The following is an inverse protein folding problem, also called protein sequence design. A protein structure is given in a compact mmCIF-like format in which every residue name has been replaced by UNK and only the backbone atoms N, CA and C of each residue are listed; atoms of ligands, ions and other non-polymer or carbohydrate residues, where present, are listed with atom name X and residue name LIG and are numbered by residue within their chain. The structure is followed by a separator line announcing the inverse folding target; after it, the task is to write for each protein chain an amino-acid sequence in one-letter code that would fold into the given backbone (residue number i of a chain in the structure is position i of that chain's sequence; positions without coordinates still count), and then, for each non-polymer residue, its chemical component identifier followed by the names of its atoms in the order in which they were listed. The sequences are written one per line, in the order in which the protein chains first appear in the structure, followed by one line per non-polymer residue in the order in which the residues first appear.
data_IF_561160690614
#
_entry.id   IF_561160690614
#
_cell.length_a   1.000
_cell.length_b   1.000
_cell.length_c   1.000
_cell.angle_alpha   90.00
_cell.angle_beta   90.00
_cell.angle_gamma   90.00
#
_symmetry.space_group_name_H-M   'P 1'
#
loop_
_entity.id
_entity.type
_entity.pdbx_description
1 polymer ?
#
# COMPACT_ATOMS: atom_id res chain seq x y z
N UNK A 1 3.42 29.48 -43.43
CA UNK A 1 2.91 29.19 -42.55
C UNK A 1 4.10 28.60 -41.69
N UNK A 2 4.16 28.42 -40.36
CA UNK A 2 5.09 27.51 -39.73
C UNK A 2 4.95 26.13 -39.97
N UNK A 3 5.57 24.91 -40.44
CA UNK A 3 5.66 23.99 -40.45
C UNK A 3 4.88 23.13 -38.65
N UNK A 4 4.09 22.97 -38.76
CA UNK A 4 3.40 21.89 -37.47
C UNK A 4 4.72 20.69 -37.00
N UNK A 5 5.30 21.12 -35.96
CA UNK A 5 6.41 20.02 -35.27
C UNK A 5 5.94 18.85 -35.55
N UNK A 6 6.24 17.96 -36.24
CA UNK A 6 5.94 16.60 -35.95
C UNK A 6 5.95 15.95 -34.43
N UNK A 7 5.09 15.81 -33.67
CA UNK A 7 4.72 15.04 -32.09
C UNK A 7 6.34 14.44 -31.96
N UNK A 8 6.94 14.90 -31.05
CA UNK A 8 8.21 13.75 -30.76
C UNK A 8 7.38 12.61 -29.88
N UNK A 9 7.66 11.05 -30.91
CA UNK A 9 6.83 9.92 -30.79
C UNK A 9 7.91 9.17 -29.91
N UNK A 10 7.49 8.48 -29.04
CA UNK A 10 8.36 7.19 -27.98
C UNK A 10 7.59 6.11 -28.18
N UNK A 11 8.45 4.92 -28.24
CA UNK A 11 8.10 3.73 -28.05
C UNK A 11 8.47 3.10 -26.87
N UNK A 12 7.24 2.15 -26.41
CA UNK A 12 8.12 1.44 -24.94
C UNK A 12 6.92 0.10 -25.05
N UNK A 13 7.22 -1.04 -24.23
CA UNK A 13 6.37 -2.67 -23.88
C UNK A 13 5.56 -2.27 -23.29
N UNK A 14 6.28 -0.83 -22.20
CA UNK A 14 4.83 -1.11 -20.94
C UNK A 14 4.92 0.65 -20.51
N UNK A 15 3.30 0.96 -20.52
CA UNK A 15 3.25 2.62 -20.45
C UNK A 15 2.87 1.98 -18.64
N UNK A 16 3.26 2.49 -17.84
CA UNK A 16 2.62 3.02 -16.40
C UNK A 16 2.15 3.99 -16.52
N UNK A 17 1.11 3.95 -15.65
CA UNK A 17 0.51 5.53 -14.74
C UNK A 17 0.29 5.88 -14.21
N UNK A 18 0.90 6.64 -13.04
CA UNK A 18 1.22 6.72 -11.51
C UNK A 18 2.71 6.04 -11.22
N UNK A 19 3.17 6.93 -10.54
CA UNK A 19 4.76 6.98 -10.45
C UNK A 19 4.79 7.05 -8.95
N UNK A 20 3.57 6.16 -8.23
CA UNK A 20 3.70 6.05 -6.60
C UNK A 20 4.47 4.75 -6.37
N UNK A 21 3.48 4.51 -5.22
CA UNK A 21 4.21 3.20 -4.52
C UNK A 21 4.11 1.65 -4.78
N UNK A 22 3.26 1.56 -6.16
CA UNK A 22 2.62 0.61 -6.78
C UNK A 22 3.33 0.22 -8.00
N UNK A 23 3.37 1.90 -8.97
CA UNK A 23 3.48 2.09 -10.01
C UNK A 23 5.34 2.02 -10.37
N UNK A 24 6.01 2.53 -9.67
CA UNK A 24 7.15 2.47 -9.49
C UNK A 24 7.52 0.89 -9.68
N UNK A 25 7.75 0.37 -8.34
CA UNK A 25 8.30 -0.52 -7.99
C UNK A 25 7.66 -2.40 -9.31
N UNK A 26 6.45 -2.01 -10.05
CA UNK A 26 6.51 -2.85 -11.15
C UNK A 26 7.38 -2.36 -12.69
N UNK A 27 6.87 -0.73 -12.63
CA UNK A 27 8.06 -0.32 -13.50
C UNK A 27 9.25 -0.75 -13.23
N UNK A 28 9.74 -0.72 -12.34
CA UNK A 28 11.83 -1.32 -12.11
C UNK A 28 11.51 -3.20 -12.46
N UNK A 29 10.87 -3.53 -11.64
CA UNK A 29 10.51 -5.16 -12.03
C UNK A 29 10.65 -5.58 -13.51
N UNK A 30 10.35 -4.75 -13.99
CA UNK A 30 9.77 -5.07 -15.10
C UNK A 30 10.84 -4.98 -16.06
N UNK A 31 11.70 -3.41 -16.17
CA UNK A 31 12.44 -3.31 -17.11
C UNK A 31 13.48 -3.74 -16.31
N UNK A 32 14.09 -4.31 -15.02
CA UNK A 32 15.50 -5.24 -14.76
C UNK A 32 15.10 -6.27 -15.35
N UNK A 33 14.03 -6.95 -15.90
CA UNK A 33 13.59 -8.41 -16.74
C UNK A 33 13.89 -7.78 -18.28
N UNK A 34 14.50 -6.41 -18.55
CA UNK A 34 14.62 -6.11 -20.16
C UNK A 34 14.20 -6.03 -21.06
N UNK A 35 12.38 -5.00 -20.40
CA UNK A 35 11.96 -4.52 -20.94
C UNK A 35 11.86 -3.35 -21.41
N UNK A 36 11.42 -2.11 -22.32
CA UNK A 36 11.17 -1.36 -22.15
C UNK A 36 10.24 -0.75 -21.54
N UNK A 37 10.13 -0.03 -20.19
CA UNK A 37 9.12 1.09 -19.60
C UNK A 37 8.78 2.34 -19.63
N UNK A 38 8.27 3.51 -19.52
CA UNK A 38 7.70 4.35 -19.93
C UNK A 38 6.70 4.85 -18.17
N UNK A 39 7.49 5.61 -17.52
CA UNK A 39 6.13 5.52 -16.40
C UNK A 39 6.05 6.99 -16.38
N UNK A 40 4.56 7.48 -16.90
CA UNK A 40 4.04 8.71 -16.29
C UNK A 40 3.35 9.41 -14.66
N UNK A 41 3.92 10.11 -14.84
CA UNK A 41 3.69 10.85 -12.99
C UNK A 41 3.34 12.06 -12.89
N UNK A 42 2.45 12.65 -12.63
CA UNK A 42 1.93 13.50 -12.34
C UNK A 42 2.25 14.96 -11.37
N UNK A 43 3.06 14.46 -10.56
CA UNK A 43 3.79 15.39 -9.31
C UNK A 43 5.13 15.07 -9.88
N UNK A 44 5.82 16.51 -9.24
CA UNK A 44 7.01 16.90 -9.49
C UNK A 44 7.55 15.59 -8.34
N UNK A 45 8.99 14.92 -8.96
CA UNK A 45 9.59 14.06 -8.26
C UNK A 45 9.83 14.88 -6.86
N UNK A 46 10.70 16.06 -6.81
CA UNK A 46 11.13 16.84 -5.63
C UNK A 46 9.93 17.01 -4.35
N UNK A 47 9.07 17.74 -5.12
CA UNK A 47 7.69 17.64 -4.39
C UNK A 47 6.97 16.65 -3.25
N UNK A 48 7.14 15.07 -4.03
CA UNK A 48 6.41 13.62 -3.49
C UNK A 48 7.45 13.44 -2.56
N UNK A 49 9.09 13.81 -2.48
CA UNK A 49 9.92 13.71 -1.42
C UNK A 49 9.74 14.85 -0.25
N UNK A 50 9.23 15.83 -0.27
CA UNK A 50 9.43 16.83 0.86
C UNK A 50 8.18 16.03 1.63
N UNK A 51 8.66 16.91 3.46
CA UNK A 51 8.58 16.55 4.45
C UNK A 51 6.74 16.82 4.36
N UNK A 52 6.45 17.78 3.77
CA UNK A 52 4.79 17.95 3.65
C UNK A 52 3.91 17.31 2.93
N UNK A 53 4.33 16.42 1.98
CA UNK A 53 3.72 16.09 0.60
C UNK A 53 2.75 14.87 1.75
N UNK A 54 3.29 13.87 2.28
CA UNK A 54 2.36 12.72 3.36
C UNK A 54 3.38 12.24 4.29
N UNK A 55 2.65 12.36 5.42
CA UNK A 55 2.98 12.35 6.84
C UNK A 55 2.80 10.44 7.02
N UNK A 56 2.48 9.56 5.86
CA UNK A 56 2.22 8.26 6.24
C UNK A 56 3.24 7.42 6.36
N UNK A 57 3.20 6.28 7.35
CA UNK A 57 3.71 5.03 7.65
C UNK A 57 3.22 3.89 6.90
N UNK A 58 4.13 3.10 6.26
CA UNK A 58 3.64 2.03 5.78
C UNK A 58 4.53 0.98 6.47
N UNK A 59 3.82 -0.08 6.90
CA UNK A 59 3.99 -1.33 7.46
C UNK A 59 4.75 -2.56 6.13
N UNK A 60 5.69 -2.94 5.72
CA UNK A 60 6.26 -3.09 5.08
C UNK A 60 6.22 -4.32 5.22
N UNK A 61 5.66 -5.57 4.93
CA UNK A 61 5.50 -7.29 5.03
C UNK A 61 6.44 -7.86 4.90
N UNK A 62 7.46 -8.88 5.22
CA UNK A 62 7.94 -9.82 5.10
C UNK A 62 8.04 -10.38 3.31
N UNK A 63 7.16 -10.29 2.98
CA UNK A 63 6.82 -11.08 1.08
C UNK A 63 6.96 -9.37 0.67
N UNK A 64 6.33 -8.59 0.89
CA UNK A 64 6.77 -7.03 0.06
C UNK A 64 7.72 -6.57 0.58
N UNK A 65 9.26 -7.04 1.21
CA UNK A 65 10.35 -6.53 1.63
C UNK A 65 11.09 -7.56 0.74
N UNK A 66 10.70 -8.69 0.56
CA UNK A 66 10.97 -9.93 -0.13
C UNK A 66 11.25 -9.18 -1.85
N UNK A 67 9.90 -9.12 -2.30
CA UNK A 67 10.06 -7.88 -3.74
C UNK A 67 10.67 -6.86 -3.87
N UNK A 68 11.29 -5.87 -3.02
CA UNK A 68 11.32 -4.60 -3.02
C UNK A 68 13.13 -4.97 -3.02
N UNK A 69 13.48 -5.85 -2.31
CA UNK A 69 15.02 -6.61 -2.40
C UNK A 69 14.95 -6.94 -3.53
N UNK A 70 14.18 -7.96 -3.83
CA UNK A 70 14.32 -8.60 -5.32
C UNK A 70 14.58 -7.76 -6.65
N UNK A 71 14.34 -6.70 -6.19
CA UNK A 71 14.47 -5.55 -7.67
C UNK A 71 15.24 -4.32 -7.03
N UNK A 72 15.80 -4.48 -6.21
CA UNK A 72 17.31 -3.75 -5.61
C UNK A 72 16.64 -2.01 -5.27
N UNK A 73 15.23 -2.05 -4.55
CA UNK A 73 15.03 -1.12 -4.14
C UNK A 73 15.12 -0.96 -2.26
N UNK A 74 15.20 -1.79 -1.95
CA UNK A 74 15.35 -1.80 -0.49
C UNK A 74 16.64 -1.41 0.28
N UNK A 75 17.55 -1.28 -0.30
CA UNK A 75 19.11 -1.27 -0.08
C UNK A 75 19.17 0.49 -0.50
N UNK A 76 18.21 0.93 -1.23
CA UNK A 76 18.01 2.46 -0.95
C UNK A 76 17.08 2.80 0.07
N UNK A 77 16.92 2.34 0.60
CA UNK A 77 15.80 3.22 1.90
C UNK A 77 16.63 3.01 2.90
N UNK A 78 16.58 4.27 3.38
CA UNK A 78 17.13 5.17 4.41
C UNK A 78 16.91 4.45 5.72
N UNK A 79 15.61 4.33 6.02
CA UNK A 79 15.07 3.74 7.50
C UNK A 79 14.38 2.90 7.46
N UNK A 80 14.14 1.98 7.88
CA UNK A 80 13.21 0.94 8.19
C UNK A 80 13.44 0.38 9.48
N UNK A 81 12.32 0.35 10.68
CA UNK A 81 12.10 -0.26 11.95
C UNK A 81 11.31 -1.27 11.90
N UNK A 82 12.02 -2.38 12.58
CA UNK A 82 11.58 -3.91 12.23
C UNK A 82 10.64 -4.25 13.27
N UNK A 83 9.53 -4.65 12.82
CA UNK A 83 8.10 -5.23 13.65
C UNK A 83 8.80 -6.37 14.17
N UNK A 84 9.24 -6.74 15.63
CA UNK A 84 8.81 -8.02 15.57
C UNK A 84 7.94 -8.42 16.48
N UNK A 85 7.23 -7.91 17.16
CA UNK A 85 5.71 -7.95 17.62
C UNK A 85 4.83 -7.35 17.30
N UNK A 86 3.52 -8.15 17.74
CA UNK A 86 1.91 -7.33 17.25
C UNK A 86 1.51 -7.55 18.75
N UNK A 87 1.59 -6.40 19.10
CA UNK A 87 0.38 -6.48 19.86
C UNK A 87 -1.50 -6.14 19.87
N UNK A 88 -2.36 -6.98 20.04
CA UNK A 88 -3.71 -6.83 20.01
C UNK A 88 -4.48 -6.90 21.16
N UNK A 89 -5.88 -5.51 21.43
CA UNK A 89 -6.56 -5.32 22.11
C UNK A 89 -7.38 -4.58 22.09
N UNK A 90 -8.61 -5.23 23.18
CA UNK A 90 -9.79 -4.50 22.86
C UNK A 90 -10.04 -3.40 24.27
N UNK A 91 -10.21 -2.40 23.45
CA UNK A 91 -10.63 -1.16 24.42
C UNK A 91 -9.78 -1.14 26.30
N UNK A 92 -10.41 -0.99 27.25
CA UNK A 92 -9.68 -1.51 28.77
C UNK A 92 -9.54 -3.02 28.96
N UNK A 93 -9.58 -4.01 28.00
CA UNK A 93 -9.83 -4.97 28.59
C UNK A 93 -8.04 -6.05 28.83
N UNK A 94 -7.91 -6.71 29.62
CA UNK A 94 -6.84 -6.92 29.74
C UNK A 94 -6.37 -8.27 29.68
N UNK A 95 -6.87 -9.00 28.28
CA UNK A 95 -6.91 -9.70 27.07
C UNK A 95 -6.15 -9.18 26.03
N UNK A 96 -5.50 -9.86 25.50
CA UNK A 96 -4.93 -9.50 24.20
C UNK A 96 -4.12 -10.90 23.44
N UNK A 97 -4.65 -10.50 21.70
CA UNK A 97 -3.27 -11.34 21.49
C UNK A 97 -2.18 -10.90 21.04
N UNK A 98 -1.25 -11.72 20.84
CA UNK A 98 0.18 -11.55 20.96
C UNK A 98 1.29 -12.41 19.99
N UNK A 99 1.49 -11.22 18.76
CA UNK A 99 2.66 -12.34 18.24
C UNK A 99 4.16 -11.93 18.28
N UNK A 100 4.62 -12.70 18.46
CA UNK A 100 6.21 -12.83 18.67
C UNK A 100 6.76 -13.33 17.52
N UNK A 101 7.38 -12.60 16.67
CA UNK A 101 8.31 -13.31 15.29
C UNK A 101 8.91 -14.48 15.49
N UNK A 102 9.26 -14.88 16.60
CA UNK A 102 10.04 -15.94 16.64
C UNK A 102 9.81 -17.18 16.22
N UNK A 103 8.08 -17.22 16.62
CA UNK A 103 7.13 -18.24 16.66
C UNK A 103 7.31 -18.28 15.05
N UNK A 104 7.95 -18.25 13.88
CA UNK A 104 7.65 -17.97 12.71
C UNK A 104 9.47 -17.84 12.18
N UNK A 105 10.45 -18.20 12.99
CA UNK A 105 11.60 -18.04 12.36
C UNK A 105 12.16 -16.34 12.78
N UNK A 106 13.41 -16.16 12.49
CA UNK A 106 14.22 -15.08 12.74
C UNK A 106 13.87 -13.79 12.10
N UNK A 107 13.09 -13.62 11.50
CA UNK A 107 12.93 -12.85 10.28
C UNK A 107 11.76 -11.98 11.15
N UNK A 108 11.43 -10.97 11.07
CA UNK A 108 10.13 -9.61 11.36
C UNK A 108 9.07 -9.68 10.83
N UNK A 109 8.11 -9.39 10.89
CA UNK A 109 6.65 -9.88 10.59
C UNK A 109 7.14 -8.89 9.00
N UNK A 110 7.76 -7.56 9.83
CA UNK A 110 7.76 -6.35 8.19
C UNK A 110 8.65 -5.64 8.96
N UNK A 111 8.87 -4.20 8.38
CA UNK A 111 9.43 -3.42 8.92
C UNK A 111 8.10 -1.74 8.39
N UNK A 112 8.39 -0.60 9.21
CA UNK A 112 7.48 0.04 8.96
C UNK A 112 8.63 1.14 8.77
N UNK A 113 8.21 1.90 7.43
CA UNK A 113 8.93 2.76 6.43
C UNK A 113 8.38 3.70 6.56
N UNK A 114 8.92 5.08 6.60
CA UNK A 114 8.18 6.58 6.05
C UNK A 114 7.28 6.60 4.32
N UNK A 115 6.74 6.52 4.33
CA UNK A 115 6.32 6.76 2.73
C UNK A 115 7.11 7.33 1.89
N UNK A 116 7.60 8.85 2.52
CA UNK A 116 8.71 9.25 1.67
C UNK A 116 9.95 8.58 1.51
N UNK A 117 10.87 8.29 2.74
CA UNK A 117 11.55 7.73 2.17
C UNK A 117 11.63 5.87 1.31
N UNK A 118 10.26 5.50 0.95
CA UNK A 118 10.31 4.69 0.42
C UNK A 118 9.76 5.18 -1.48
N UNK A 119 9.62 6.52 -1.45
CA UNK A 119 9.76 7.20 -2.71
C UNK A 119 10.93 7.74 -2.87
N UNK A 120 11.94 7.92 -1.85
CA UNK A 120 13.12 8.61 -2.07
C UNK A 120 13.83 6.89 -2.88
N UNK A 121 13.60 5.95 -2.49
CA UNK A 121 14.42 4.40 -2.53
C UNK A 121 14.05 4.03 -4.17
N UNK A 122 13.00 4.39 -4.29
CA UNK A 122 12.03 4.07 -5.59
C UNK A 122 12.55 4.76 -6.31
N UNK A 123 12.16 5.90 -6.69
CA UNK A 123 13.39 6.95 -7.64
C UNK A 123 14.95 7.02 -7.85
N UNK A 124 15.69 6.73 -6.61
CA UNK A 124 16.96 6.25 -6.81
C UNK A 124 16.75 5.30 -7.44
N UNK A 125 16.65 3.89 -7.05
CA UNK A 125 16.29 2.71 -7.79
C UNK A 125 16.27 3.24 -9.40
N UNK A 126 14.93 3.64 -9.49
CA UNK A 126 14.58 3.62 -10.81
C UNK A 126 15.91 4.55 -12.44
N UNK A 127 16.31 5.19 -11.30
CA UNK A 127 17.48 6.12 -12.05
C UNK A 127 18.75 5.44 -12.36
N UNK A 128 18.61 4.23 -11.48
CA UNK A 128 19.52 3.43 -12.42
C UNK A 128 19.46 1.87 -13.32
N UNK A 129 18.07 2.20 -13.72
CA UNK A 129 17.81 1.04 -14.98
C UNK A 129 17.69 1.81 -15.97
N UNK A 130 18.29 1.20 -16.77
CA UNK A 130 18.49 1.96 -18.23
C UNK A 130 17.29 1.88 -19.10
N UNK A 131 16.57 0.86 -19.08
CA UNK A 131 15.09 0.29 -19.73
C UNK A 131 13.92 1.09 -19.52
N UNK A 132 14.52 1.78 -18.49
CA UNK A 132 13.26 2.47 -17.74
C UNK A 132 13.25 4.11 -17.88
N UNK A 133 12.58 4.57 -18.00
CA UNK A 133 12.08 6.06 -18.45
C UNK A 133 11.34 6.84 -17.50
N UNK A 134 11.24 7.52 -16.71
CA UNK A 134 10.25 8.46 -15.60
C UNK A 134 9.93 9.59 -16.49
N UNK A 135 8.65 10.09 -16.46
CA UNK A 135 8.27 11.34 -17.36
C UNK A 135 7.60 11.74 -16.25
N UNK A 136 8.15 12.91 -14.97
CA UNK A 136 7.61 13.67 -14.34
C UNK A 136 7.83 14.53 -14.88
N UNK A 137 7.37 15.97 -14.05
CA UNK A 137 5.59 15.97 -13.84
C UNK A 137 5.72 15.85 -15.32
N UNK A 138 3.97 14.87 -15.61
CA UNK A 138 3.72 14.65 -16.83
C UNK A 138 1.82 14.35 -16.98
N UNK A 139 1.19 15.01 -17.44
CA UNK A 139 -0.40 14.58 -17.71
C UNK A 139 -0.68 14.43 -19.26
N UNK A 140 -1.21 13.46 -19.24
CA UNK A 140 -1.76 12.48 -20.32
C UNK A 140 -3.29 13.45 -20.94
N UNK A 141 -3.71 13.88 -21.91
CA UNK A 141 -4.82 13.94 -22.57
C UNK A 141 -5.78 13.04 -23.17
N UNK A 142 -5.26 12.41 -23.53
CA UNK A 142 -5.62 10.94 -24.33
C UNK A 142 -5.10 9.28 -24.06
N UNK A 143 -5.91 8.80 -23.61
CA UNK A 143 -4.94 7.36 -23.92
C UNK A 143 -5.71 6.42 -24.60
N UNK A 144 -5.71 6.25 -26.00
CA UNK A 144 -6.78 4.96 -26.84
C UNK A 144 -5.92 3.42 -27.09
N UNK A 145 -7.04 2.40 -26.51
CA UNK A 145 -6.45 1.17 -26.73
C UNK A 145 -7.20 0.75 -27.70
N UNK A 146 -6.28 -0.04 -28.37
CA UNK A 146 -6.65 -1.42 -29.61
C UNK A 146 -6.34 -2.55 -29.46
N UNK A 147 -6.80 -3.43 -30.14
CA UNK A 147 -5.87 -4.49 -29.98
C UNK A 147 -4.87 -4.62 -30.95
N UNK A 148 -4.11 -3.93 -31.02
CA UNK A 148 -2.47 -4.17 -31.74
C UNK A 148 -1.93 -3.48 -30.85
N UNK A 149 -2.48 -2.30 -29.76
CA UNK A 149 -1.46 -1.66 -29.18
C UNK A 149 -2.27 -0.51 -28.30
N UNK A 150 -1.57 0.64 -27.65
CA UNK A 150 -1.85 1.31 -27.02
C UNK A 150 -0.77 2.70 -27.73
N UNK A 151 -2.25 4.12 -27.51
CA UNK A 151 -1.51 5.10 -28.04
C UNK A 151 -1.48 6.16 -27.07
N UNK A 152 -1.02 7.25 -26.48
CA UNK A 152 -1.52 7.88 -25.15
C UNK A 152 -0.47 9.25 -26.20
N UNK A 153 -1.38 10.16 -25.92
CA UNK A 153 -1.27 12.08 -26.58
C UNK A 153 -0.76 12.74 -24.92
N UNK A 154 -0.06 12.95 -24.76
CA UNK A 154 0.74 14.22 -23.46
C UNK A 154 0.23 15.57 -23.52
N UNK A 155 -0.09 16.26 -22.94
CA UNK A 155 -0.40 17.34 -22.62
C UNK A 155 0.37 18.55 -23.03
N UNK A 156 1.65 18.39 -23.26
CA UNK A 156 3.00 18.79 -24.27
C UNK A 156 3.09 18.21 -25.49
N UNK A 157 2.27 17.96 -26.21
CA UNK A 157 1.81 16.92 -27.68
C UNK A 157 2.59 16.02 -28.14
N UNK A 158 3.79 15.34 -26.64
CA UNK A 158 4.48 14.02 -27.57
C UNK A 158 3.28 13.23 -27.29
N UNK A 159 3.85 12.08 -28.04
CA UNK A 159 3.00 10.66 -28.29
C UNK A 159 4.08 9.40 -27.71
N UNK A 160 2.82 8.13 -26.98
CA UNK A 160 3.63 7.47 -26.79
C UNK A 160 2.80 6.25 -27.04
N UNK A 161 3.15 5.40 -27.71
CA UNK A 161 2.57 4.32 -28.42
C UNK A 161 3.36 2.73 -27.44
N UNK A 162 2.94 2.17 -26.32
CA UNK A 162 2.97 0.71 -26.29
C UNK A 162 2.30 -0.21 -26.27
N UNK A 163 2.56 -1.24 -25.58
CA UNK A 163 1.81 -3.07 -25.92
C UNK A 163 0.76 -2.90 -24.87
N UNK A 164 0.65 -2.34 -23.65
CA UNK A 164 -0.05 -2.43 -22.61
C UNK A 164 0.06 -1.44 -21.84
N UNK A 165 -1.22 -0.77 -21.61
CA UNK A 165 -0.71 0.53 -19.92
C UNK A 165 -1.26 0.11 -18.82
N UNK A 166 -0.54 0.28 -17.73
CA UNK A 166 -0.98 -0.02 -16.25
C UNK A 166 -1.19 1.14 -15.56
N UNK A 167 -2.78 0.99 -15.25
CA UNK A 167 -3.31 1.90 -13.74
C UNK A 167 -2.21 2.10 -12.98
N UNK A 168 -1.75 2.49 -12.73
CA UNK A 168 -1.17 3.08 -10.69
C UNK A 168 -1.60 4.40 -10.46
N UNK A 169 -2.48 4.85 -11.07
CA UNK A 169 -3.30 6.01 -10.97
C UNK A 169 -3.98 6.90 -9.77
N UNK A 170 -3.90 5.72 -8.74
CA UNK A 170 -4.94 5.56 -7.46
C UNK A 170 -6.02 5.42 -7.33
N UNK A 171 -6.86 5.46 -6.58
CA UNK A 171 -8.39 5.54 -5.68
C UNK A 171 -9.10 5.92 -7.17
N UNK A 172 -8.91 7.39 -7.40
CA UNK A 172 -9.91 8.06 -8.32
C UNK A 172 -9.35 7.90 -9.57
N UNK A 173 -7.91 6.67 -10.58
CA UNK A 173 -8.42 6.23 -11.64
C UNK A 173 -8.93 6.39 -12.58
N UNK A 174 -8.52 7.67 -13.35
CA UNK A 174 -9.50 7.90 -14.99
C UNK A 174 -8.91 7.20 -16.00
N UNK A 175 -8.31 6.07 -15.92
CA UNK A 175 -8.22 5.38 -16.61
C UNK A 175 -8.92 3.81 -16.56
N UNK A 176 -9.55 3.95 -15.20
CA UNK A 176 -10.15 2.75 -14.72
C UNK A 176 -11.78 3.31 -15.40
N UNK A 177 -11.89 4.35 -15.29
CA UNK A 177 -13.38 5.17 -15.36
C UNK A 177 -13.28 5.11 -16.80
N UNK A 178 -12.04 5.38 -17.59
CA UNK A 178 -12.20 5.55 -18.91
C UNK A 178 -12.79 3.94 -19.96
N UNK A 179 -12.09 3.29 -19.29
CA UNK A 179 -12.09 1.57 -19.61
C UNK A 179 -13.48 1.12 -19.49
N UNK A 180 -14.64 1.97 -18.58
CA UNK A 180 -15.98 1.56 -17.83
C UNK A 180 -16.41 0.28 -17.24
N UNK A 181 -14.92 0.32 -16.73
CA UNK A 181 -15.26 -0.78 -15.54
C UNK A 181 -15.41 0.46 -14.10
N UNK A 182 -16.48 -0.26 -13.58
CA UNK A 182 -17.15 0.13 -12.02
C UNK A 182 -16.22 -0.21 -10.99
N UNK A 183 -16.77 0.40 -9.68
CA UNK A 183 -16.14 0.13 -8.10
C UNK A 183 -17.46 -0.27 -7.58
N UNK A 184 -17.66 -1.30 -6.89
CA UNK A 184 -18.33 -1.59 -5.38
C UNK A 184 -17.35 -0.95 -4.24
N UNK A 185 -17.74 -0.31 -3.60
CA UNK A 185 -17.59 0.23 -2.38
C UNK A 185 -18.54 1.17 -1.35
N UNK A 186 -18.12 1.71 -0.36
CA UNK A 186 -19.02 1.76 0.83
C UNK A 186 -17.36 3.21 1.59
N UNK A 187 -18.00 4.41 2.02
CA UNK A 187 -17.22 4.76 3.20
C UNK A 187 -17.84 4.28 4.56
N UNK A 188 -16.42 4.33 5.85
CA UNK A 188 -16.95 3.83 6.88
C UNK A 188 -17.17 4.85 7.58
N UNK A 189 -17.80 6.42 6.99
CA UNK A 189 -17.73 7.53 8.05
C UNK A 189 -16.71 8.03 9.08
N UNK A 190 -15.32 7.35 8.57
CA UNK A 190 -14.44 7.41 9.83
C UNK A 190 -13.31 8.02 9.01
N UNK A 191 -11.99 8.80 9.45
CA UNK A 191 -11.26 9.13 9.51
C UNK A 191 -10.10 8.66 10.12
N UNK A 192 -8.75 8.21 9.67
CA UNK A 192 -7.40 7.91 10.18
C UNK A 192 -7.01 9.45 10.52
N UNK A 193 -6.74 9.72 11.96
CA UNK A 193 -5.79 10.78 12.13
C UNK A 193 -4.38 10.35 12.27
N UNK A 194 -2.93 10.65 11.07
CA UNK A 194 -1.73 10.46 11.38
C UNK A 194 -1.35 11.31 12.27
N UNK A 195 -0.21 10.85 12.96
CA UNK A 195 0.79 11.98 13.44
C UNK A 195 1.96 10.95 14.21
N UNK A 196 3.18 11.56 14.25
CA UNK A 196 4.41 11.30 14.70
C UNK A 196 4.20 11.55 16.17
N UNK A 197 4.77 10.71 17.31
CA UNK A 197 5.17 10.89 18.54
C UNK A 197 6.57 10.30 19.04
N UNK A 198 7.41 11.29 19.69
CA UNK A 198 8.86 10.87 20.32
C UNK A 198 8.31 10.37 21.74
N UNK A 199 9.30 9.15 22.03
CA UNK A 199 8.39 8.93 23.81
C UNK A 199 9.90 8.56 24.21
N UNK A 200 9.80 8.41 25.36
CA UNK A 200 11.15 8.30 26.63
C UNK A 200 11.71 7.00 26.35
N UNK A 201 10.78 6.11 26.49
CA UNK A 201 11.41 4.50 26.73
C UNK A 201 11.06 3.73 25.54
N UNK A 202 12.40 2.92 25.01
CA UNK A 202 12.16 2.36 23.65
C UNK A 202 11.34 1.10 23.64
N UNK A 203 10.31 1.53 22.22
CA UNK A 203 9.31 0.47 21.65
C UNK A 203 9.40 -1.28 21.72
N UNK A 204 10.83 -1.12 21.54
CA UNK A 204 11.66 -2.88 21.28
C UNK A 204 10.85 -3.61 20.18
N UNK A 205 10.22 -2.97 18.95
CA UNK A 205 9.92 -3.02 17.64
C UNK A 205 8.73 -3.64 18.16
N UNK A 206 7.89 -3.03 18.91
CA UNK A 206 6.32 -3.61 19.33
C UNK A 206 5.79 -2.87 18.67
N UNK A 207 4.70 -3.19 17.26
CA UNK A 207 3.36 -2.59 17.16
C UNK A 207 2.37 -2.75 18.23
N UNK A 208 1.55 -1.83 18.25
CA UNK A 208 0.32 -2.35 18.70
C UNK A 208 -1.14 -1.56 17.95
N UNK A 209 -2.35 -2.77 18.37
CA UNK A 209 -3.14 -2.43 17.73
C UNK A 209 -4.31 -2.16 18.62
N UNK A 210 -4.75 -1.17 18.85
CA UNK A 210 -5.73 -1.16 20.26
C UNK A 210 -7.26 -0.63 19.71
N UNK A 211 -7.97 -1.42 19.63
CA UNK A 211 -9.84 -1.48 19.03
C UNK A 211 -10.19 -0.86 20.05
N UNK A 212 -10.48 0.47 20.23
CA UNK A 212 -11.34 1.50 20.87
C UNK A 212 -12.55 1.78 20.08
N UNK A 213 -13.72 2.59 20.49
CA UNK A 213 -14.74 2.60 20.01
C UNK A 213 -14.22 4.30 19.40
N UNK A 214 -14.52 4.91 18.17
CA UNK A 214 -15.06 3.87 17.01
C UNK A 214 -14.19 3.33 16.48
N UNK A 215 -13.42 2.98 16.02
CA UNK A 215 -12.34 2.33 15.51
C UNK A 215 -10.94 2.17 15.94
N UNK A 216 -9.78 1.28 15.06
CA UNK A 216 -8.57 0.79 16.15
C UNK A 216 -7.51 2.49 16.06
N UNK A 217 -6.93 1.97 17.33
CA UNK A 217 -5.56 3.40 17.41
C UNK A 217 -4.50 2.71 17.04
N UNK A 218 -3.46 2.24 16.21
CA UNK A 218 -2.38 2.09 16.08
C UNK A 218 -1.41 2.86 16.57
N UNK A 219 -0.29 1.88 17.23
CA UNK A 219 1.05 2.78 17.50
C UNK A 219 2.19 2.08 17.12
N UNK A 220 2.65 2.09 15.74
CA UNK A 220 3.62 1.88 15.13
C UNK A 220 4.96 2.19 15.26
N UNK A 221 5.68 1.14 15.40
CA UNK A 221 7.22 1.58 16.17
C UNK A 221 8.29 2.24 14.77
N UNK A 222 9.08 3.09 15.48
CA UNK A 222 9.63 3.64 14.44
C UNK A 222 10.92 4.05 14.72
N UNK A 223 12.12 4.42 14.16
CA UNK A 223 13.53 4.58 14.66
C UNK A 223 13.57 5.37 15.72
N UNK A 224 14.83 6.05 15.94
CA UNK A 224 15.05 6.77 17.17
C UNK A 224 13.97 6.96 18.41
N UNK A 225 13.19 5.88 19.07
CA UNK A 225 11.82 5.98 19.63
C UNK A 225 11.16 6.82 19.51
N UNK A 226 10.67 6.72 17.88
CA UNK A 226 9.12 7.68 17.35
C UNK A 226 8.29 6.34 17.37
N UNK A 227 6.52 6.65 17.55
CA UNK A 227 5.50 5.46 16.94
C UNK A 227 4.81 6.82 15.88
N UNK A 228 4.47 6.39 14.87
CA UNK A 228 3.71 6.63 14.18
C UNK A 228 2.34 6.13 14.33
N UNK A 229 1.47 6.90 14.38
CA UNK A 229 0.02 6.42 15.12
C UNK A 229 -0.94 7.14 13.72
N UNK A 230 -1.93 5.66 13.93
CA UNK A 230 -2.88 5.95 13.24
C UNK A 230 -4.28 5.52 13.92
N UNK A 231 -4.97 6.94 14.24
CA UNK A 231 -5.73 7.18 15.13
C UNK A 231 -7.29 7.28 14.61
N UNK A 232 -8.24 6.03 14.39
CA UNK A 232 -9.42 6.16 13.95
C UNK A 232 -10.44 6.94 14.61
N UNK A 233 -11.25 7.69 14.21
CA UNK A 233 -12.70 8.64 14.42
C UNK A 233 -13.62 8.57 13.81
N UNK A 234 -15.02 8.29 13.98
CA UNK A 234 -15.75 9.65 13.30
C UNK A 234 -15.28 10.25 12.82
N UNK A 235 -15.80 11.16 11.25
CA UNK A 235 -15.07 12.05 10.16
C UNK A 235 -15.64 13.11 11.35
N UNK A 236 -16.57 13.38 11.63
CA UNK A 236 -17.11 14.66 12.34
C UNK A 236 -16.23 14.85 13.69
N UNK A 237 -15.63 13.80 14.53
CA UNK A 237 -15.26 14.04 15.62
C UNK A 237 -13.58 14.20 15.20
N UNK A 238 -13.02 13.18 13.99
CA UNK A 238 -11.54 14.15 13.75
C UNK A 238 -11.73 14.99 13.18
N UNK A 239 -12.83 15.72 12.91
CA UNK A 239 -12.44 17.21 12.20
C UNK A 239 -12.58 17.88 13.12
N UNK A 240 -12.91 17.81 14.55
CA UNK A 240 -12.72 18.47 15.79
C UNK A 240 -11.69 18.18 16.36
N UNK A 241 -11.22 16.95 16.69
CA UNK A 241 -9.96 16.97 16.62
C UNK A 241 -8.66 17.46 15.99
N UNK A 242 -8.44 17.52 14.89
CA UNK A 242 -7.78 18.54 13.40
C UNK A 242 -7.94 19.94 14.15
N UNK A 243 -8.39 20.50 14.68
CA UNK A 243 -8.44 22.01 15.22
C UNK A 243 -8.25 22.08 16.29
N UNK A 244 -8.10 21.26 17.30
CA UNK A 244 -7.38 21.49 18.96
C UNK A 244 -6.08 21.58 18.46
N UNK A 245 -5.91 22.97 19.47
CA UNK A 245 -4.65 23.36 19.71
C UNK A 245 -3.33 21.83 20.38
N UNK A 246 -2.25 22.58 20.16
CA UNK A 246 -1.24 21.63 20.59
C UNK A 246 -1.52 20.86 21.88
N UNK A 247 -1.90 21.57 23.00
CA UNK A 247 -1.56 21.40 24.24
C UNK A 247 -3.06 20.27 24.71
N UNK A 248 -4.19 20.50 23.83
CA UNK A 248 -5.53 20.03 24.17
C UNK A 248 -5.39 18.93 23.31
N UNK A 249 -4.71 18.65 21.92
CA UNK A 249 -4.55 17.62 20.54
C UNK A 249 -3.68 16.68 21.97
N UNK A 250 -2.53 17.04 22.14
CA UNK A 250 -1.56 16.11 23.44
C UNK A 250 -2.29 15.25 24.61
N UNK A 251 -3.60 16.26 25.49
CA UNK A 251 -4.26 15.69 26.03
C UNK A 251 -5.13 14.01 25.91
N UNK A 252 -5.94 14.53 24.01
CA UNK A 252 -6.51 13.51 23.79
C UNK A 252 -5.85 12.21 23.42
N UNK A 253 -4.54 12.50 22.69
CA UNK A 253 -3.87 11.59 21.94
C UNK A 253 -3.19 10.59 23.34
N UNK A 254 -2.55 11.24 23.93
CA UNK A 254 -2.08 10.65 25.26
C UNK A 254 -2.86 9.68 26.38
N UNK A 255 -3.63 10.33 26.23
CA UNK A 255 -5.54 9.58 27.07
C UNK A 255 -5.43 8.56 26.34
N UNK A 256 -5.55 8.29 25.07
CA UNK A 256 -5.66 7.09 24.13
C UNK A 256 -4.11 6.07 24.01
N UNK A 257 -2.96 6.67 23.88
CA UNK A 257 -1.49 6.22 23.99
C UNK A 257 -1.41 5.24 25.13
N UNK A 258 -2.03 5.81 26.48
CA UNK A 258 -1.37 5.57 27.59
C UNK A 258 -0.01 5.89 27.99
N UNK A 259 0.70 5.09 29.34
CA UNK A 259 1.39 5.78 30.32
C UNK A 259 2.58 4.43 29.90
N UNK A 260 3.11 3.73 28.99
CA UNK A 260 3.89 2.30 28.95
C UNK A 260 5.27 3.24 28.16
N UNK A 261 5.40 4.40 27.40
CA UNK A 261 5.93 4.55 26.82
C UNK A 261 6.84 5.92 27.55
N UNK A 262 6.54 5.79 28.77
CA UNK A 262 6.93 7.07 29.25
C UNK A 262 6.33 8.96 28.76
N UNK A 263 7.13 10.20 29.03
CA UNK A 263 6.61 11.14 28.27
C UNK A 263 6.08 10.98 27.03
N UNK A 264 5.50 11.33 25.65
CA UNK A 264 5.32 11.84 24.92
C UNK A 264 5.37 13.64 24.20
N UNK A 265 6.05 13.37 22.87
CA UNK A 265 6.36 15.04 22.48
C UNK A 265 5.74 14.36 21.11
N UNK A 266 4.85 15.31 20.43
CA UNK A 266 4.02 15.04 19.40
C UNK A 266 5.40 15.89 18.03
N UNK A 267 5.85 15.18 16.91
CA UNK A 267 6.88 15.63 15.71
C UNK A 267 6.05 15.84 15.07
N UNK A 268 6.30 16.96 14.16
CA UNK A 268 5.68 17.06 12.67
C UNK A 268 4.33 17.06 12.95
N UNK A 269 3.61 17.03 11.63
CA UNK A 269 2.41 18.17 11.28
C UNK A 269 1.25 16.82 11.66
N UNK A 270 0.06 17.16 11.33
CA UNK A 270 -0.55 16.07 11.53
C UNK A 270 -1.75 16.23 10.52
N UNK A 271 -1.84 14.63 10.07
CA UNK A 271 -2.80 14.25 8.93
C UNK A 271 -4.12 13.99 9.35
N UNK A 272 -4.82 13.68 8.29
CA UNK A 272 -6.27 12.97 8.53
C UNK A 272 -6.83 12.66 7.00
N UNK A 273 -7.28 11.45 7.71
CA UNK A 273 -7.39 10.86 6.12
C UNK A 273 -8.66 10.20 5.79
N UNK A 274 -9.81 10.26 5.35
CA UNK A 274 -11.22 9.51 5.12
C UNK A 274 -10.80 7.80 5.00
N UNK A 275 -11.56 6.99 5.90
CA UNK A 275 -11.32 5.87 5.33
C UNK A 275 -11.89 5.09 4.87
N UNK A 276 -12.03 4.68 3.53
CA UNK A 276 -13.37 3.75 2.87
C UNK A 276 -12.55 2.44 1.87
N UNK A 277 -13.60 1.72 2.11
CA UNK A 277 -13.57 0.62 1.06
C UNK A 277 -13.68 0.48 -0.71
N UNK A 278 -13.15 -0.29 -1.52
CA UNK A 278 -13.75 -0.23 -2.56
C UNK A 278 -12.76 -1.53 -3.52
N UNK A 279 -13.75 -1.96 -4.49
CA UNK A 279 -13.29 -3.28 -5.55
C UNK A 279 -13.57 -2.46 -6.82
N UNK A 280 -12.51 -2.89 -7.78
CA UNK A 280 -13.02 -2.18 -9.01
C UNK A 280 -13.38 -3.50 -9.37
N UNK A 281 -15.12 -3.86 -10.50
CA UNK A 281 -15.40 -4.77 -11.17
C UNK A 281 -14.91 -5.55 -11.66
N UNK A 282 -13.58 -5.19 -12.38
CA UNK A 282 -12.66 -5.87 -13.43
C UNK A 282 -11.20 -5.53 -13.13
N UNK A 283 -10.17 -6.13 -13.38
CA UNK A 283 -8.76 -5.59 -12.89
C UNK A 283 -8.00 -5.46 -14.36
N UNK A 284 -8.79 -5.44 -15.30
CA UNK A 284 -8.51 -5.81 -16.61
C UNK A 284 -9.37 -5.47 -17.77
N UNK A 285 -8.99 -4.89 -18.55
CA UNK A 285 -9.43 -4.33 -20.28
C UNK A 285 -8.49 -4.55 -21.00
N UNK A 286 -8.90 -4.53 -22.52
CA UNK A 286 -8.30 -4.58 -23.58
C UNK A 286 -7.04 -3.43 -23.33
N UNK A 287 -6.32 -4.13 -23.38
CA UNK A 287 -4.28 -3.62 -23.61
C UNK A 287 -4.41 -2.85 -21.72
N UNK A 288 -5.79 -2.54 -20.90
CA UNK A 288 -5.10 -2.36 -19.33
C UNK A 288 -4.90 -3.59 -18.30
N UNK A 289 -4.00 -3.24 -17.67
CA UNK A 289 -4.28 -3.82 -16.33
C UNK A 289 -4.42 -2.09 -15.43
N UNK A 290 -5.20 -2.94 -14.03
CA UNK A 290 -5.00 -2.27 -13.26
C UNK A 290 -4.43 -2.55 -11.55
N UNK A 291 -3.63 -1.61 -11.02
CA UNK A 291 -2.88 -2.43 -9.52
C UNK A 291 -3.14 -1.14 -8.84
N UNK A 292 -3.04 -1.65 -7.24
CA UNK A 292 -3.23 -0.95 -6.22
C UNK A 292 -4.58 -0.31 -5.43
N UNK A 293 -4.25 0.86 -5.36
CA UNK A 293 -5.63 1.34 -5.50
C UNK A 293 -6.28 2.10 -6.33
N UNK A 294 -5.81 1.68 -8.01
CA UNK A 294 -6.74 1.94 -8.99
C UNK A 294 -7.49 0.57 -8.88
N UNK A 295 -7.26 -0.73 -8.70
CA UNK A 295 -8.15 -1.89 -8.41
C UNK A 295 -9.01 -1.99 -7.31
N UNK A 296 -8.17 -1.82 -5.92
CA UNK A 296 -8.70 -1.97 -4.92
C UNK A 296 -8.46 -0.93 -3.60
N UNK A 297 -9.10 -0.87 -2.54
CA UNK A 297 -8.42 -0.13 -1.41
C UNK A 297 -9.57 -0.70 -0.16
N UNK A 298 -8.83 -0.53 0.91
CA UNK A 298 -8.91 -1.37 2.04
C UNK A 298 -8.92 -0.48 3.11
N UNK A 299 -9.32 -0.73 4.61
CA UNK A 299 -9.32 -0.17 6.13
C UNK A 299 -8.15 -0.32 6.48
N UNK A 300 -7.12 0.91 6.65
CA UNK A 300 -5.89 1.21 6.95
C UNK A 300 -5.56 -0.34 8.13
N UNK A 301 -6.73 -1.27 8.72
CA UNK A 301 -6.56 -2.25 9.71
C UNK A 301 -5.10 -2.92 9.20
N UNK A 302 -4.09 -3.10 10.43
CA UNK A 302 -3.32 -3.92 10.45
C UNK A 302 -1.88 -3.47 8.70
N UNK A 303 -2.30 -2.40 8.42
CA UNK A 303 -1.72 -2.12 7.26
C UNK A 303 -1.04 -2.58 5.95
N UNK A 304 -2.26 -3.27 5.64
CA UNK A 304 -2.16 -4.00 4.49
C UNK A 304 -2.54 -3.40 2.73
N UNK A 305 -2.44 -2.29 3.35
CA UNK A 305 -3.40 -1.71 1.57
C UNK A 305 -2.23 -1.63 1.24
N UNK A 306 -0.77 -1.02 1.01
CA UNK A 306 0.44 -1.28 0.12
C UNK A 306 0.94 -2.70 0.13
N UNK A 307 1.15 -3.38 0.60
CA UNK A 307 0.90 -4.99 0.60
C UNK A 307 0.50 -5.58 -0.17
N UNK A 308 -1.02 -5.51 -0.16
CA UNK A 308 -1.74 -5.75 -1.28
C UNK A 308 -1.32 -5.41 -2.99
N UNK A 309 -1.37 -3.98 -2.89
CA UNK A 309 -0.83 -3.46 -4.21
C UNK A 309 0.73 -4.15 -4.47
N UNK A 310 1.66 -4.18 -3.75
CA UNK A 310 2.59 -4.82 -4.24
C UNK A 310 2.42 -6.27 -4.31
N UNK A 311 1.30 -6.82 -3.81
CA UNK A 311 1.23 -8.64 -4.39
C UNK A 311 0.61 -8.30 -5.97
N UNK A 312 -0.13 -7.02 -6.35
CA UNK A 312 -0.24 -7.30 -7.76
C UNK A 312 0.86 -6.39 -8.76
N UNK A 313 1.54 -5.90 -8.35
CA UNK A 313 2.96 -6.04 -8.61
C UNK A 313 3.59 -7.12 -8.99
N UNK A 314 3.96 -7.50 -7.89
CA UNK A 314 4.42 -9.23 -8.15
C UNK A 314 4.03 -10.12 -9.34
N UNK A 315 2.25 -9.75 -9.09
CA UNK A 315 1.95 -10.92 -10.10
C UNK A 315 1.54 -10.53 -11.31
N UNK A 316 1.49 -9.19 -11.68
CA UNK A 316 1.58 -8.57 -13.05
C UNK A 316 2.63 -8.76 -13.61
N UNK A 317 3.62 -8.40 -12.97
CA UNK A 317 5.38 -8.32 -13.48
C UNK A 317 5.88 -9.66 -13.97
N UNK A 318 5.41 -10.79 -13.17
CA UNK A 318 5.33 -12.64 -13.59
C UNK A 318 4.85 -12.79 -14.71
N UNK A 319 3.77 -12.38 -14.89
CA UNK A 319 2.86 -12.55 -15.99
C UNK A 319 3.31 -11.97 -17.58
N UNK A 320 3.38 -10.36 -17.25
CA UNK A 320 4.52 -9.80 -18.56
C UNK A 320 5.73 -10.01 -18.73
N UNK A 321 6.66 -10.93 -18.04
CA UNK A 321 7.73 -11.18 -18.20
C UNK A 321 7.64 -12.64 -18.88
N UNK A 322 7.27 -13.56 -18.29
CA UNK A 322 6.97 -14.73 -18.81
C UNK A 322 6.46 -14.93 -20.11
N UNK A 323 5.55 -13.98 -20.59
CA UNK A 323 4.76 -14.22 -21.91
C UNK A 323 5.70 -13.55 -22.43
N UNK A 324 6.61 -12.34 -22.31
CA UNK A 324 7.56 -11.97 -23.19
C UNK A 324 9.00 -13.08 -23.60
N UNK A 325 9.53 -13.26 -22.25
CA UNK A 325 10.03 -14.09 -22.58
C UNK A 325 10.08 -15.77 -23.35
N UNK A 326 8.73 -16.02 -23.74
CA UNK A 326 7.65 -17.01 -24.61
C UNK A 326 7.91 -16.14 -25.88
N UNK A 327 8.24 -15.09 -26.23
CA UNK A 327 8.11 -14.32 -27.36
C UNK A 327 6.43 -13.52 -27.58
N UNK A 328 5.45 -14.02 -26.51
CA UNK A 328 3.60 -14.06 -26.67
C UNK A 328 4.08 -12.33 -26.41
N UNK A 329 2.89 -11.77 -26.77
CA UNK A 329 2.33 -10.49 -26.40
C UNK A 329 2.14 -10.36 -25.24
N UNK A 330 2.45 -9.65 -24.06
CA UNK A 330 2.49 -9.27 -22.57
C UNK A 330 1.33 -8.28 -22.19
N UNK A 331 0.26 -7.93 -23.46
CA UNK A 331 -0.51 -7.21 -23.52
C UNK A 331 -2.15 -7.76 -23.91
N UNK A 332 -1.94 -9.08 -24.39
CA UNK A 332 -2.69 -10.40 -24.47
C UNK A 332 -3.70 -10.26 -23.70
N UNK A 333 -5.23 -10.56 -24.18
CA UNK A 333 -6.51 -10.77 -23.27
C UNK A 333 -6.24 -12.24 -22.21
N UNK A 334 -5.37 -13.18 -23.13
CA UNK A 334 -4.97 -14.17 -22.33
C UNK A 334 -4.19 -13.91 -21.17
N UNK A 335 -2.54 -13.20 -21.11
CA UNK A 335 -1.91 -12.94 -19.82
C UNK A 335 -2.49 -11.99 -18.94
N UNK A 336 -3.59 -11.12 -19.15
CA UNK A 336 -4.31 -9.90 -18.64
C UNK A 336 -5.55 -10.78 -17.74
N UNK A 337 -6.41 -12.17 -18.34
CA UNK A 337 -6.73 -12.72 -17.70
C UNK A 337 -5.91 -13.34 -16.36
N UNK A 338 -5.27 -14.09 -17.16
CA UNK A 338 -4.17 -15.31 -15.68
C UNK A 338 -3.59 -14.05 -14.38
N UNK A 339 -3.48 -12.85 -14.72
CA UNK A 339 -3.36 -11.87 -13.90
C UNK A 339 -4.31 -11.59 -12.84
N UNK A 340 -5.52 -11.59 -13.73
CA UNK A 340 -6.93 -10.91 -13.02
C UNK A 340 -6.98 -11.84 -12.37
N UNK A 341 -7.15 -13.55 -12.55
CA UNK A 341 -7.71 -14.62 -12.15
C UNK A 341 -7.02 -14.59 -10.99
N UNK A 342 -5.79 -14.29 -10.84
CA UNK A 342 -4.70 -14.26 -9.39
C UNK A 342 -5.16 -13.78 -8.75
N UNK A 343 -5.74 -12.50 -9.22
CA UNK A 343 -5.60 -11.71 -8.06
C UNK A 343 -6.72 -11.22 -7.37
N UNK A 344 -7.86 -10.97 -7.79
CA UNK A 344 -8.92 -11.13 -7.64
C UNK A 344 -9.57 -11.68 -6.81
N UNK A 345 -9.14 -13.40 -6.50
CA UNK A 345 -9.83 -13.66 -5.14
C UNK A 345 -9.15 -13.65 -4.34
N UNK A 346 -7.39 -13.33 -4.18
CA UNK A 346 -7.14 -13.41 -2.71
C UNK A 346 -7.65 -11.50 -2.46
N UNK A 347 -7.22 -10.52 -3.10
CA UNK A 347 -8.30 -9.18 -2.77
C UNK A 347 -9.40 -9.34 -2.79
N UNK A 348 -10.31 -9.72 -2.84
CA UNK A 348 -11.65 -10.07 -2.50
C UNK A 348 -11.66 -10.69 -0.81
N UNK A 349 -10.93 -11.68 -0.71
CA UNK A 349 -10.90 -12.20 0.39
C UNK A 349 -10.23 -11.73 1.39
N UNK A 350 -9.00 -10.82 1.50
CA UNK A 350 -8.89 -9.48 2.28
C UNK A 350 -9.35 -8.56 2.80
N UNK A 351 -10.07 -7.71 1.36
CA UNK A 351 -11.30 -6.95 1.87
C UNK A 351 -12.23 -7.45 2.94
N UNK A 352 -12.84 -8.33 2.42
CA UNK A 352 -13.84 -9.65 3.10
C UNK A 352 -13.40 -9.59 4.58
N UNK A 353 -12.21 -9.82 5.21
CA UNK A 353 -12.10 -10.15 6.37
C UNK A 353 -11.60 -8.86 6.88
N UNK A 354 -10.92 -7.83 6.37
CA UNK A 354 -10.70 -6.38 7.02
C UNK A 354 -12.17 -5.88 7.25
N UNK A 355 -12.80 -5.76 6.23
CA UNK A 355 -14.01 -5.31 6.73
C UNK A 355 -14.95 -5.93 8.47
N UNK A 356 -15.14 -7.46 8.11
CA UNK A 356 -15.36 -8.00 8.86
C UNK A 356 -14.76 -7.52 10.41
N UNK A 357 -13.63 -7.64 10.05
CA UNK A 357 -12.95 -7.06 11.53
C UNK A 357 -13.15 -5.63 11.83
N UNK A 358 -13.59 -4.68 11.03
CA UNK A 358 -13.78 -3.26 11.28
C UNK A 358 -14.94 -3.27 11.85
N UNK A 359 -16.01 -4.06 10.97
CA UNK A 359 -17.77 -4.36 11.64
C UNK A 359 -17.62 -4.89 13.08
N UNK A 360 -16.83 -5.76 13.35
CA UNK A 360 -16.53 -6.79 14.84
C UNK A 360 -16.23 -5.51 15.67
N UNK A 361 -15.06 -5.37 15.43
CA UNK A 361 -14.54 -4.38 16.71
C UNK A 361 -14.94 -3.03 16.62
N UNK A 362 -15.71 -2.60 15.77
CA UNK A 362 -16.81 -0.93 16.16
C UNK A 362 -17.51 -1.36 16.70
N UNK A 363 -18.70 -2.75 16.96
CA UNK A 363 -19.84 -2.73 17.37
C UNK A 363 -19.79 -2.38 19.14
N UNK A 364 -20.22 -1.41 19.99
CA UNK A 364 -20.53 -1.41 21.57
C UNK A 364 -21.02 -2.71 21.83
N UNK A 365 -21.57 -3.56 21.45
CA UNK A 365 -22.70 -4.43 21.85
C UNK A 365 -22.31 -5.01 23.09
N UNK A 366 -22.28 -5.01 24.41
CA UNK A 366 -21.62 -5.71 25.44
C UNK A 366 -21.47 -7.34 25.09
N UNK A 367 -22.80 -8.06 24.88
CA UNK A 367 -22.33 -9.94 24.82
C UNK A 367 -21.41 -9.84 23.38
N UNK A 368 -21.09 -9.51 22.45
CA UNK A 368 -19.95 -8.89 21.29
C UNK A 368 -18.82 -8.76 21.65
N UNK A 369 -18.78 -7.65 22.52
CA UNK A 369 -17.30 -7.16 23.14
C UNK A 369 -16.62 -8.46 24.25
N UNK A 370 -17.36 -9.03 24.96
CA UNK A 370 -16.87 -10.80 25.65
C UNK A 370 -17.02 -11.42 25.19
N UNK A 371 -17.54 -11.47 23.74
CA UNK A 371 -17.19 -12.78 22.70
C UNK A 371 -15.53 -12.26 22.46
N UNK A 372 -15.72 -11.31 21.89
CA UNK A 372 -14.48 -10.77 21.07
C UNK A 372 -13.04 -11.05 22.26
N UNK A 373 -13.41 -10.19 23.37
CA UNK A 373 -11.99 -10.56 23.89
C UNK A 373 -11.97 -12.11 24.93
N UNK A 374 -12.78 -12.93 24.47
CA UNK A 374 -12.46 -14.23 24.76
C UNK A 374 -12.38 -15.12 23.51
N UNK A 375 -12.48 -14.61 22.18
CA UNK A 375 -11.71 -14.73 20.87
C UNK A 375 -10.93 -14.63 20.97
N UNK A 376 -10.03 -13.24 21.14
CA UNK A 376 -8.51 -12.91 21.20
C UNK A 376 -7.74 -14.18 22.09
N UNK A 377 -7.98 -13.96 23.27
CA UNK A 377 -7.31 -15.24 24.10
C UNK A 377 -7.56 -16.58 23.68
N UNK A 378 -8.72 -16.84 22.84
CA UNK A 378 -8.72 -18.48 22.76
C UNK A 378 -7.63 -18.55 21.24
N UNK A 379 -7.18 -17.54 20.49
CA UNK A 379 -6.57 -17.51 19.04
C UNK A 379 -5.27 -17.83 19.83
N UNK A 380 -4.94 -16.76 21.00
CA UNK A 380 -3.83 -16.77 21.53
C UNK A 380 -2.96 -17.78 22.38
N UNK A 381 -4.22 -18.73 22.26
CA UNK A 381 -4.06 -20.18 22.98
C UNK A 381 -4.03 -21.22 21.64
N UNK A 382 -4.25 -20.97 20.81
CA UNK A 382 -4.26 -21.86 19.74
C UNK A 382 -3.31 -21.64 18.94
N UNK A 383 -1.96 -22.31 18.65
CA UNK A 383 -0.77 -22.47 18.05
C UNK A 383 -1.14 -22.21 16.50
N UNK A 384 -1.69 -23.59 16.01
CA UNK A 384 -2.21 -23.10 14.82
C UNK A 384 -2.88 -22.00 14.10
N UNK A 385 -4.12 -21.83 14.55
CA UNK A 385 -4.65 -20.67 14.56
C UNK A 385 -3.81 -19.30 14.21
N UNK A 386 -3.33 -19.13 15.36
CA UNK A 386 -2.22 -17.92 15.53
C UNK A 386 -1.45 -18.14 14.79
N UNK A 387 -0.50 -19.22 14.25
CA UNK A 387 0.60 -19.45 12.99
C UNK A 387 -0.22 -18.73 11.87
N UNK A 388 -1.61 -19.59 11.45
CA UNK A 388 -1.72 -18.83 10.29
C UNK A 388 -2.07 -17.21 10.40
N UNK A 389 -3.19 -16.48 11.35
CA UNK A 389 -2.99 -15.04 11.27
C UNK A 389 -1.76 -14.54 11.47
N UNK A 390 -0.34 -14.99 11.75
CA UNK A 390 1.03 -14.61 11.70
C UNK A 390 1.62 -14.53 10.15
N UNK A 391 1.56 -15.66 9.92
CA UNK A 391 1.67 -15.83 7.95
C UNK A 391 0.95 -14.70 7.09
N UNK A 392 -0.02 -14.57 7.78
CA UNK A 392 -1.13 -13.87 6.67
C UNK A 392 -0.56 -12.21 7.42
N UNK A 393 0.23 -11.27 8.58
CA UNK A 393 0.74 -10.53 8.91
C UNK A 393 1.98 -10.12 7.80
N UNK A 394 2.44 -11.43 7.75
CA UNK A 394 4.08 -11.65 7.14
C UNK A 394 3.37 -11.31 5.50
N UNK A 395 2.79 -11.36 5.41
CA UNK A 395 2.22 -11.93 3.71
C UNK A 395 2.80 -13.51 3.16
N UNK A 396 2.73 -14.00 3.79
CA UNK A 396 3.28 -15.47 3.14
C UNK A 396 2.08 -16.60 2.60
N UNK A 397 1.05 -16.01 2.85
CA UNK A 397 0.17 -16.99 2.43
C UNK A 397 -0.80 -17.10 1.23
N UNK A 398 -0.85 -18.30 0.89
CA UNK A 398 -1.53 -18.22 -0.68
C UNK A 398 -0.59 -18.81 -1.54
N UNK A 399 -0.47 -18.71 -2.97
CA UNK A 399 0.31 -19.02 -4.18
C UNK A 399 1.38 -17.44 -4.67
N UNK A 400 1.99 -17.67 -3.68
CA UNK A 400 3.11 -16.47 -3.99
C UNK A 400 3.61 -16.27 -5.30
N UNK A 401 3.44 -15.12 -5.96
CA UNK A 401 4.81 -14.54 -6.69
C UNK A 401 6.34 -14.81 -6.85
N UNK A 402 6.98 -15.13 -7.37
CA UNK A 402 8.51 -15.18 -7.40
C UNK A 402 9.26 -14.18 -6.59
N UNK A 403 8.71 -13.06 -6.80
CA UNK A 403 8.84 -11.74 -6.32
C UNK A 403 8.82 -11.72 -4.80
N UNK A 404 7.62 -11.99 -4.19
CA UNK A 404 7.07 -12.47 -2.74
C UNK A 404 8.07 -13.47 -1.81
N UNK A 405 8.47 -14.19 -2.58
CA UNK A 405 9.28 -15.11 -2.41
C UNK A 405 11.08 -14.64 -2.37
N UNK A 406 11.45 -14.00 -2.87
CA UNK A 406 12.76 -13.37 -3.11
C UNK A 406 13.38 -14.09 -3.82
N UNK A 407 12.66 -14.62 -4.81
CA UNK A 407 13.20 -14.97 -6.14
C UNK A 407 13.29 -13.89 -7.64
N UNK A 408 14.06 -14.24 -8.28
CA UNK A 408 13.97 -13.03 -9.03
C UNK A 408 12.97 -13.61 -10.58
N UNK A 409 12.60 -12.56 -11.20
CA UNK A 409 11.66 -12.99 -12.40
C UNK A 409 12.63 -13.60 -13.69
#
# INVERSE_FOLDING_TARGET
MPKAKVPDTLNTDILVVGGGLNGLPLAIAVADAGLDVIVLERDDPGAVVADTFDGRVSAIAHASRNLLKSIGVWDHVPEAEPMLDIRITDGPSKLFLHYDHRQLGDEPFGHMVENRHMRMALLARAAEVPSLNVIAPALYTEIDRRQDGVTATLADGRIINARLVVAADGRGSALRESAGIGKVGWSYHQSGIVCTVKHERPHNGVAQERFLNPGPFAILPMSENRSSLVWTEHTDTAAKIMKLDDENFHREMARRFGTYLGELEITGPRWSYPLTLHQADAYVAERLALIGDAAHGMHPIAGQGLNLGLRDVAALAEVIIDNARLGLDPGSDNALEKYQTWRRFDSLMLLAITDGLNKLFTTDVGAVRLARDLGLAAVNKMPKLKGFFMEHARGTVGELPRLLEGRPL
#
